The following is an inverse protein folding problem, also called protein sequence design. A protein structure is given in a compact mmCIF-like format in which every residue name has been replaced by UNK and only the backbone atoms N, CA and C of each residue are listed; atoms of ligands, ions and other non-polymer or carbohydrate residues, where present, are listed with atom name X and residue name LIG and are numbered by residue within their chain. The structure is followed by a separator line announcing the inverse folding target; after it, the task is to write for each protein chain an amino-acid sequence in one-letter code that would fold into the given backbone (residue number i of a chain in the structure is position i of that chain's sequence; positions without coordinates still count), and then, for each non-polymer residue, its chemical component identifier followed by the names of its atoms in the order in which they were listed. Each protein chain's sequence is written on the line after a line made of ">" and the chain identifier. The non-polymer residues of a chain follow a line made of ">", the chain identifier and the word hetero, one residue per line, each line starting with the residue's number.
data_IF_858210494065
#
_entry.id   IF_858210494065
#
_cell.length_a   1.000
_cell.length_b   1.000
_cell.length_c   1.000
_cell.angle_alpha   90.00
_cell.angle_beta   90.00
_cell.angle_gamma   90.00
#
_symmetry.space_group_name_H-M   'P 1'
#
loop_
_entity.id
_entity.type
_entity.pdbx_description
1 polymer ?
#
# COMPACT_ATOMS: atom_id res chain seq x y z
N UNK A 1 -17.25 -12.92 -7.41
CA UNK A 1 -17.75 -14.36 -7.31
C UNK A 1 -19.00 -14.67 -7.70
N UNK A 2 -20.18 -14.64 -6.85
CA UNK A 2 -21.27 -15.42 -7.47
C UNK A 2 -21.95 -14.83 -8.97
N UNK A 3 -21.59 -13.92 -9.19
CA UNK A 3 -22.08 -13.30 -10.74
C UNK A 3 -20.94 -13.52 -11.69
N UNK A 4 -20.38 -14.56 -11.40
CA UNK A 4 -19.06 -15.23 -12.09
C UNK A 4 -17.43 -14.59 -12.19
N UNK A 5 -17.63 -13.37 -11.36
CA UNK A 5 -16.42 -13.18 -11.66
C UNK A 5 -15.27 -13.69 -11.38
N UNK A 6 -13.85 -13.20 -11.31
CA UNK A 6 -12.79 -13.64 -10.68
C UNK A 6 -11.92 -13.21 -9.78
N UNK A 7 -11.23 -13.80 -9.26
CA UNK A 7 -9.87 -13.18 -8.45
C UNK A 7 -9.61 -11.38 -8.57
N UNK A 8 -9.60 -10.93 -9.38
CA UNK A 8 -9.67 -9.72 -9.81
C UNK A 8 -10.79 -8.81 -9.61
N UNK A 9 -12.15 -8.89 -10.24
CA UNK A 9 -12.99 -8.51 -10.14
C UNK A 9 -13.62 -8.39 -8.55
N UNK A 10 -12.62 -9.45 -7.73
CA UNK A 10 -13.69 -9.91 -6.32
C UNK A 10 -12.73 -8.65 -5.71
N UNK A 11 -11.14 -8.83 -5.76
CA UNK A 11 -10.38 -7.72 -5.68
C UNK A 11 -11.38 -6.33 -5.08
N UNK A 12 -11.19 -6.06 -6.99
CA UNK A 12 -11.77 -4.49 -6.89
C UNK A 12 -13.04 -4.14 -6.67
N UNK A 13 -14.26 -4.88 -6.14
CA UNK A 13 -15.46 -5.00 -5.26
C UNK A 13 -15.33 -4.27 -4.16
N UNK A 14 -14.10 -5.49 -3.42
CA UNK A 14 -13.73 -5.64 -2.35
C UNK A 14 -13.61 -4.21 -2.01
N UNK A 15 -11.79 -4.14 -2.62
CA UNK A 15 -11.37 -2.45 -1.78
C UNK A 15 -12.16 -1.09 -2.05
N UNK A 16 -13.25 -1.57 -3.14
CA UNK A 16 -14.32 0.18 -3.46
C UNK A 16 -14.77 -0.29 -2.23
N UNK A 17 -15.83 -1.26 -1.24
CA UNK A 17 -16.12 -1.57 -0.06
C UNK A 17 -15.57 -0.50 1.01
N UNK A 18 -14.57 -1.86 0.99
CA UNK A 18 -13.23 -1.50 2.16
C UNK A 18 -12.88 0.31 2.09
N UNK A 19 -13.38 1.28 1.22
CA UNK A 19 -12.54 2.62 1.18
C UNK A 19 -14.09 3.06 1.59
N UNK A 20 -15.07 2.41 1.32
CA UNK A 20 -16.00 3.15 1.97
C UNK A 20 -15.98 3.08 3.46
N UNK A 21 -16.27 1.93 3.96
CA UNK A 21 -16.17 1.32 5.38
C UNK A 21 -15.28 1.36 6.55
N UNK A 22 -13.85 1.48 5.87
CA UNK A 22 -13.09 1.89 6.42
C UNK A 22 -12.40 2.97 5.99
N UNK A 23 -12.53 3.85 5.97
CA UNK A 23 -12.34 5.17 5.44
C UNK A 23 -10.92 5.64 5.77
N UNK A 24 -10.82 5.68 6.70
CA UNK A 24 -9.48 5.96 7.58
C UNK A 24 -8.12 5.31 7.35
N UNK A 25 -7.95 3.96 6.49
CA UNK A 25 -6.95 3.33 5.89
C UNK A 25 -7.04 3.21 4.59
N UNK A 26 -7.88 3.22 3.57
CA UNK A 26 -7.69 2.89 2.14
C UNK A 26 -8.85 3.67 1.57
N UNK A 27 -8.80 3.97 -0.16
CA UNK A 27 -9.54 4.64 -0.65
C UNK A 27 -9.42 5.14 -2.09
N UNK A 28 -10.25 5.79 -2.93
CA UNK A 28 -9.45 6.14 -4.05
C UNK A 28 -8.84 7.55 -4.75
N UNK A 29 -8.79 7.93 -3.30
CA UNK A 29 -8.14 9.05 -3.04
C UNK A 29 -6.11 8.57 -2.73
N UNK A 30 -5.94 7.48 -2.74
CA UNK A 30 -4.92 6.75 -2.41
C UNK A 30 -4.33 5.69 -3.52
N UNK A 31 -3.44 4.61 -3.61
CA UNK A 31 -3.07 3.83 -4.12
C UNK A 31 -2.71 2.43 -3.59
N UNK A 32 -2.22 1.77 -4.58
CA UNK A 32 -1.80 -0.18 -4.09
C UNK A 32 -0.78 -0.29 -4.50
N UNK A 33 -0.60 -1.70 -4.05
CA UNK A 33 0.45 -2.80 -4.63
C UNK A 33 -0.63 -4.05 -4.38
N UNK A 34 -0.05 -5.13 -5.81
CA UNK A 34 -1.10 -6.06 -5.69
C UNK A 34 0.18 -7.02 -6.11
N UNK A 35 -0.12 -8.11 -5.73
CA UNK A 35 0.52 -9.66 -6.59
C UNK A 35 -0.83 -10.36 -7.28
N UNK A 36 -0.45 -10.61 -8.23
CA UNK A 36 -1.52 -11.49 -8.55
C UNK A 36 -0.87 -12.88 -9.14
N UNK A 37 -1.63 -13.80 -9.17
CA UNK A 37 -1.48 -15.48 -9.73
C UNK A 37 -2.02 -16.23 -10.27
N UNK A 38 -1.86 -16.67 -12.15
CA UNK A 38 -2.64 -16.96 -12.69
C UNK A 38 -2.49 -18.58 -12.63
N UNK A 39 -3.42 -19.56 -11.92
CA UNK A 39 -3.13 -20.47 -11.72
C UNK A 39 -2.88 -21.17 -13.11
N UNK A 40 -3.29 -20.93 -14.14
CA UNK A 40 -3.91 -22.24 -15.66
C UNK A 40 -2.27 -21.74 -16.36
N UNK A 41 -1.82 -20.84 -16.13
CA UNK A 41 -0.38 -20.25 -17.05
C UNK A 41 0.83 -20.66 -16.06
N UNK A 42 0.50 -20.71 -14.37
CA UNK A 42 1.44 -20.78 -13.49
C UNK A 42 2.25 -19.33 -13.50
N UNK A 43 1.92 -18.50 -13.87
CA UNK A 43 2.51 -17.27 -13.70
C UNK A 43 2.43 -15.99 -12.87
N UNK A 44 3.61 -15.62 -12.16
CA UNK A 44 3.20 -14.08 -11.27
C UNK A 44 3.07 -13.01 -12.07
N UNK A 45 2.34 -12.25 -11.75
CA UNK A 45 2.77 -10.59 -11.77
C UNK A 45 2.01 -9.82 -11.07
N UNK A 46 3.03 -8.61 -11.10
CA UNK A 46 2.52 -7.96 -9.96
C UNK A 46 2.36 -6.45 -10.80
N UNK A 47 1.64 -5.74 -9.85
CA UNK A 47 1.03 -4.28 -10.21
C UNK A 47 1.17 -3.48 -9.23
N UNK A 48 1.96 -2.44 -9.59
CA UNK A 48 2.10 -1.24 -8.69
C UNK A 48 1.50 0.30 -9.71
N UNK A 49 0.29 0.33 -8.72
CA UNK A 49 -0.59 1.42 -8.54
C UNK A 49 -0.44 2.37 -7.30
N UNK A 50 1.15 2.56 -7.12
CA UNK A 50 1.49 3.22 -5.96
C UNK A 50 1.40 4.98 -6.28
N UNK A 51 1.10 5.72 -5.41
CA UNK A 51 1.26 7.21 -6.07
C UNK A 51 2.32 8.04 -6.50
N UNK A 52 2.43 9.13 -7.26
CA UNK A 52 3.62 9.61 -7.05
C UNK A 52 3.66 11.08 -6.80
N UNK A 53 4.90 11.30 -6.73
CA UNK A 53 5.05 12.77 -6.49
C UNK A 53 4.73 13.47 -7.13
N UNK A 54 4.42 14.72 -6.94
CA UNK A 54 3.78 16.04 -8.38
C UNK A 54 5.06 16.60 -8.91
N UNK A 55 5.14 16.71 -10.30
CA UNK A 55 5.83 17.59 -10.48
C UNK A 55 6.94 18.57 -10.41
N UNK A 56 5.78 19.35 -9.54
CA UNK A 56 6.14 20.22 -9.20
C UNK A 56 6.89 19.99 -7.38
N UNK A 57 7.46 19.11 -7.52
CA UNK A 57 7.64 18.31 -6.03
C UNK A 57 9.35 18.56 -5.99
N UNK A 58 10.00 19.09 -4.82
CA UNK A 58 11.51 19.28 -4.69
C UNK A 58 11.84 17.97 -3.89
N UNK A 59 13.41 18.28 -3.52
CA UNK A 59 13.89 16.88 -2.88
C UNK A 59 13.62 17.92 -1.22
N UNK A 60 13.75 19.51 -1.44
CA UNK A 60 13.82 19.70 -0.57
C UNK A 60 12.40 20.32 0.60
N UNK A 61 11.23 20.02 -0.27
CA UNK A 61 10.02 20.57 -0.07
C UNK A 61 9.73 20.76 1.43
N UNK A 62 9.93 19.76 2.01
CA UNK A 62 9.40 19.86 3.64
C UNK A 62 10.79 19.90 4.69
N UNK A 63 12.39 20.15 4.09
CA UNK A 63 12.97 20.67 5.47
C UNK A 63 12.89 21.48 6.49
N UNK A 64 12.04 22.68 5.96
CA UNK A 64 11.53 24.01 7.12
C UNK A 64 10.41 23.23 7.53
N UNK A 65 9.64 22.11 7.33
CA UNK A 65 7.84 21.78 7.93
C UNK A 65 8.00 20.58 7.42
N UNK A 66 8.39 19.59 8.40
CA UNK A 66 8.30 18.21 8.16
C UNK A 66 6.56 17.93 8.25
N UNK A 67 5.79 18.57 9.09
CA UNK A 67 4.54 18.51 9.24
C UNK A 67 3.50 18.67 8.14
N UNK A 68 4.06 19.74 7.05
CA UNK A 68 3.63 19.50 5.82
C UNK A 68 3.17 18.55 4.67
N UNK A 69 4.58 17.32 5.27
CA UNK A 69 4.25 15.82 4.60
C UNK A 69 3.46 14.82 5.16
N UNK A 70 2.87 15.17 6.38
CA UNK A 70 1.83 14.55 6.93
C UNK A 70 0.44 15.48 6.40
N UNK A 71 0.42 16.43 6.98
CA UNK A 71 -1.05 17.06 7.33
C UNK A 71 -1.77 18.42 5.68
N UNK A 72 -2.38 17.92 5.14
CA UNK A 72 -3.29 19.17 4.49
C UNK A 72 -2.61 18.81 2.59
N UNK A 73 -2.87 19.96 2.10
CA UNK A 73 -3.32 19.75 0.90
C UNK A 73 -1.53 18.91 -0.19
N UNK A 74 -0.27 19.76 1.11
CA UNK A 74 0.74 19.50 0.33
C UNK A 74 1.32 18.28 0.54
N UNK A 75 0.83 17.46 1.39
CA UNK A 75 0.74 15.88 1.58
C UNK A 75 0.92 15.18 0.41
N UNK A 76 -0.34 15.49 -0.17
CA UNK A 76 -0.81 14.87 -1.19
C UNK A 76 -0.31 14.01 -2.21
N UNK A 77 0.30 13.09 -2.49
CA UNK A 77 1.21 12.49 -3.78
C UNK A 77 -0.07 11.98 -5.19
N UNK A 78 -0.17 11.97 -6.24
CA UNK A 78 -0.97 11.61 -7.01
C UNK A 78 -2.05 10.74 -7.37
N UNK A 79 -3.23 10.64 -6.85
CA UNK A 79 -4.05 9.50 -6.25
C UNK A 79 -3.99 8.31 -7.40
N UNK A 80 -4.31 7.39 -7.06
CA UNK A 80 -3.59 6.45 -8.47
C UNK A 80 -4.43 5.09 -8.52
N UNK A 81 -5.12 4.57 -7.21
CA UNK A 81 -6.34 3.05 -7.44
C UNK A 81 -7.37 2.99 -8.42
N UNK A 82 -8.00 4.43 -8.87
CA UNK A 82 -8.84 4.14 -10.20
C UNK A 82 -8.03 3.58 -11.20
N UNK A 83 -6.80 4.04 -11.78
CA UNK A 83 -6.02 4.20 -12.89
C UNK A 83 -5.75 2.33 -12.42
N UNK A 84 -5.44 1.88 -11.51
CA UNK A 84 -4.98 0.32 -11.62
C UNK A 84 -5.84 -0.35 -11.29
N UNK A 85 -7.14 0.06 -10.66
CA UNK A 85 -8.37 -0.79 -10.58
C UNK A 85 -8.65 -0.65 -12.53
N UNK A 86 -8.61 -0.16 -12.91
CA UNK A 86 -9.56 0.22 -14.46
C UNK A 86 -7.87 -0.85 -15.35
N UNK A 87 -6.61 -0.70 -15.17
CA UNK A 87 -5.59 -1.15 -15.96
C UNK A 87 -5.89 -3.14 -15.47
N UNK A 88 -6.24 -3.27 -14.30
CA UNK A 88 -6.17 -5.10 -14.07
C UNK A 88 -7.67 -5.51 -14.08
N UNK A 89 -8.69 -4.80 -14.22
CA UNK A 89 -10.08 -5.14 -14.81
C UNK A 89 -9.76 -5.53 -16.13
N UNK A 90 -9.17 -4.33 -17.22
CA UNK A 90 -9.37 -4.69 -18.43
C UNK A 90 -8.56 -5.87 -18.98
N UNK A 91 -7.25 -6.00 -18.11
CA UNK A 91 -6.61 -6.82 -18.56
C UNK A 91 -6.46 -8.41 -18.11
N UNK A 92 -7.28 -8.23 -16.56
CA UNK A 92 -7.20 -9.40 -15.98
C UNK A 92 -8.23 -10.15 -15.12
N UNK A 93 -9.77 -9.08 -15.56
CA UNK A 93 -10.80 -9.23 -15.27
C UNK A 93 -11.47 -10.09 -16.01
N UNK A 94 -12.43 -10.79 -15.68
CA UNK A 94 -13.54 -12.39 -15.60
C UNK A 94 -13.80 -11.66 -17.28
N UNK A 95 -14.54 -10.75 -17.29
CA UNK A 95 -15.07 -10.47 -18.49
C UNK A 95 -16.83 -10.67 -18.91
N UNK A 96 -16.69 -11.26 -17.39
CA UNK A 96 -18.39 -11.75 -17.27
C UNK A 96 -19.25 -10.37 -16.10
N UNK A 97 -18.71 -9.97 -15.07
CA UNK A 97 -18.76 -8.67 -14.45
C UNK A 97 -18.47 -7.75 -15.21
N UNK A 98 -19.41 -6.81 -15.35
CA UNK A 98 -19.33 -4.95 -15.73
C UNK A 98 -18.68 -4.07 -14.93
N UNK A 99 -17.64 -3.43 -15.19
CA UNK A 99 -16.90 -2.32 -14.13
C UNK A 99 -18.28 -1.70 -13.36
N UNK A 100 -19.15 -1.02 -13.96
CA UNK A 100 -20.35 -1.01 -13.41
C UNK A 100 -20.50 -1.83 -12.33
N UNK A 101 -21.11 -3.11 -12.14
CA UNK A 101 -21.50 -3.92 -10.74
C UNK A 101 -20.81 -4.09 -9.78
N UNK A 102 -19.05 -3.80 -9.96
CA UNK A 102 -18.23 -3.73 -8.96
C UNK A 102 -18.44 -2.52 -8.21
N UNK A 103 -18.93 -1.69 -8.34
CA UNK A 103 -19.45 -0.39 -7.33
C UNK A 103 -20.93 -0.40 -6.88
N UNK A 104 -21.34 -0.87 -7.53
CA UNK A 104 -22.68 -1.14 -6.58
C UNK A 104 -23.13 -1.33 -5.25
N UNK A 105 -22.20 -2.27 -4.54
CA UNK A 105 -22.05 -2.67 -3.11
C UNK A 105 -21.64 -1.35 -2.55
N UNK A 106 -20.39 -0.67 -2.72
CA UNK A 106 -19.82 0.44 -2.25
C UNK A 106 -20.77 1.45 -2.18
N UNK A 107 -21.69 2.28 -3.55
CA UNK A 107 -22.53 3.30 -3.77
C UNK A 107 -23.17 2.80 -2.85
N UNK A 108 -23.88 1.30 -2.96
CA UNK A 108 -24.87 1.41 -2.09
C UNK A 108 -24.51 1.87 -0.35
N UNK A 109 -23.66 1.15 0.08
CA UNK A 109 -22.90 2.02 1.50
C UNK A 109 -23.05 2.96 1.67
N UNK A 110 -22.29 3.99 0.71
CA UNK A 110 -21.64 5.23 0.81
C UNK A 110 -23.72 6.11 1.41
N UNK A 111 -24.22 5.42 0.28
CA UNK A 111 -25.48 6.49 0.32
C UNK A 111 -26.36 6.02 1.18
N UNK A 112 -26.81 5.04 1.79
CA UNK A 112 -27.90 4.84 2.30
C UNK A 112 -27.32 4.46 3.72
N UNK A 113 -25.34 4.13 4.12
CA UNK A 113 -25.14 4.23 5.34
C UNK A 113 -24.77 2.64 5.58
N UNK A 114 -23.70 2.50 6.23
CA UNK A 114 -23.40 1.60 7.08
C UNK A 114 -23.63 2.02 8.94
N UNK A 115 -23.12 0.57 9.70
CA UNK A 115 -23.00 0.77 11.06
C UNK A 115 -21.28 1.06 10.92
N UNK A 116 -21.05 2.32 12.11
CA UNK A 116 -19.44 2.33 12.07
C UNK A 116 -18.99 1.00 13.13
N UNK A 117 -17.88 0.55 12.74
CA UNK A 117 -17.32 -0.34 13.23
C UNK A 117 -16.36 0.07 14.50
N UNK A 118 -16.43 -0.58 15.41
CA UNK A 118 -15.39 -0.51 16.92
C UNK A 118 -13.66 0.36 16.49
N UNK A 119 -13.30 -0.15 15.10
CA UNK A 119 -11.86 -0.18 14.62
C UNK A 119 -12.41 1.70 14.21
N UNK A 120 -13.19 1.37 13.48
CA UNK A 120 -13.21 3.02 12.44
C UNK A 120 -13.85 4.15 14.10
N UNK A 121 -14.38 3.48 14.53
CA UNK A 121 -14.86 4.40 16.30
C UNK A 121 -14.12 4.82 17.13
N UNK A 122 -13.20 4.08 16.59
CA UNK A 122 -11.71 4.13 18.01
C UNK A 122 -10.96 5.22 17.59
N UNK A 123 -10.52 5.18 15.98
CA UNK A 123 -9.59 6.13 15.53
C UNK A 123 -10.41 7.35 15.04
N UNK A 124 -11.95 7.48 15.05
CA UNK A 124 -12.73 8.61 15.11
C UNK A 124 -12.32 9.52 16.56
N UNK A 125 -12.38 8.70 17.62
CA UNK A 125 -12.10 8.92 18.96
C UNK A 125 -10.64 9.71 19.32
N UNK A 126 -9.78 8.82 18.85
CA UNK A 126 -8.49 9.21 18.86
C UNK A 126 -7.84 10.68 17.84
N UNK A 127 -8.71 10.56 16.96
CA UNK A 127 -8.25 12.21 15.93
C UNK A 127 -9.57 13.11 16.13
N UNK A 128 -11.10 13.24 17.39
CA UNK A 128 -12.03 14.05 17.55
C UNK A 128 -10.85 15.19 17.44
N UNK A 129 -10.03 15.67 18.00
CA UNK A 129 -9.45 17.10 18.21
C UNK A 129 -9.04 17.53 17.03
N UNK A 130 -8.51 16.66 15.87
CA UNK A 130 -8.18 17.61 14.30
C UNK A 130 -9.63 17.50 13.49
N UNK A 131 -10.07 15.97 13.23
CA UNK A 131 -11.61 15.86 12.97
C UNK A 131 -12.54 17.67 12.99
N UNK A 132 -12.72 17.64 14.72
CA UNK A 132 -13.64 18.89 14.89
C UNK A 132 -12.90 20.37 14.56
N UNK A 133 -11.62 20.39 14.15
CA UNK A 133 -10.93 21.73 13.72
C UNK A 133 -10.70 21.99 12.08
N UNK A 134 -11.27 20.77 11.48
CA UNK A 134 -10.91 20.32 10.03
C UNK A 134 -12.19 20.65 9.61
N UNK A 135 -12.71 21.57 8.88
CA UNK A 135 -14.05 21.65 8.05
C UNK A 135 -14.60 20.47 6.98
N UNK A 136 -13.71 20.04 6.38
CA UNK A 136 -13.89 18.82 5.36
C UNK A 136 -13.63 17.59 6.37
N UNK A 137 -12.97 17.94 7.33
CA UNK A 137 -13.28 16.31 7.86
C UNK A 137 -14.93 16.05 9.04
N UNK A 138 -14.28 17.38 9.30
CA UNK A 138 -16.02 17.62 10.73
C UNK A 138 -16.80 17.43 9.74
N UNK A 139 -17.32 17.49 8.17
CA UNK A 139 -18.55 17.49 7.39
C UNK A 139 -19.11 16.17 7.56
N UNK A 140 -17.77 15.15 7.30
CA UNK A 140 -17.94 13.72 7.38
C UNK A 140 -18.10 12.96 8.24
N UNK A 141 -17.50 13.46 9.02
CA UNK A 141 -16.87 12.44 10.53
C UNK A 141 -17.58 13.07 11.42
N UNK A 142 -18.50 14.24 11.77
CA UNK A 142 -19.00 14.21 12.95
C UNK A 142 -20.71 14.04 12.92
N UNK A 143 -21.50 13.86 13.64
CA UNK A 143 -22.56 13.64 13.55
C UNK A 143 -23.39 15.09 14.05
N UNK A 144 -23.75 15.34 13.15
CA UNK A 144 -24.53 16.95 13.44
C UNK A 144 -25.66 17.25 14.50
N UNK A 145 -26.33 15.92 15.22
CA UNK A 145 -27.82 15.96 15.68
C UNK A 145 -26.95 16.01 17.00
N UNK A 146 -25.68 15.17 17.47
CA UNK A 146 -24.75 14.93 18.57
C UNK A 146 -23.63 16.28 19.29
N UNK A 147 -23.00 16.46 17.42
CA UNK A 147 -22.19 17.52 17.68
C UNK A 147 -20.51 16.69 17.85
N UNK A 148 -20.81 14.90 18.05
CA UNK A 148 -19.70 14.38 18.38
C UNK A 148 -19.42 13.49 16.90
N UNK A 149 -18.28 13.27 17.20
CA UNK A 149 -17.72 11.72 16.14
C UNK A 149 -18.80 11.02 16.31
N UNK A 150 -19.13 10.00 15.06
CA UNK A 150 -19.78 9.07 15.09
C UNK A 150 -19.24 7.76 15.75
N UNK A 151 -19.85 7.54 16.95
CA UNK A 151 -19.26 6.13 17.44
C UNK A 151 -19.84 4.76 16.85
N UNK A 152 -19.44 3.68 17.92
CA UNK A 152 -19.62 2.10 17.33
C UNK A 152 -21.34 1.70 17.35
N UNK A 153 -21.44 1.77 16.22
CA UNK A 153 -22.93 1.15 15.53
C UNK A 153 -23.41 2.41 14.91
N UNK A 154 -23.24 3.40 14.70
CA UNK A 154 -23.65 4.77 15.18
C UNK A 154 -23.98 4.48 13.25
N UNK A 155 -25.18 5.16 12.05
CA UNK A 155 -25.17 4.99 10.77
C UNK A 155 -24.62 5.96 10.23
N UNK A 156 -23.07 6.09 10.08
CA UNK A 156 -22.18 7.12 9.19
C UNK A 156 -23.01 6.59 7.40
N UNK A 157 -23.05 7.84 6.95
CA UNK A 157 -23.08 7.90 5.56
C UNK A 157 -21.99 9.04 4.33
N UNK A 158 -21.78 8.54 3.44
CA UNK A 158 -20.66 9.14 2.83
C UNK A 158 -21.06 9.79 1.59
N UNK A 159 -22.81 10.41 1.62
CA UNK A 159 -23.59 10.43 -0.03
C UNK A 159 -22.92 10.87 -1.03
N UNK A 160 -21.87 12.13 -0.99
CA UNK A 160 -21.06 12.74 -1.69
C UNK A 160 -20.17 12.20 -2.80
N UNK A 161 -19.30 11.13 -1.81
CA UNK A 161 -18.77 9.79 -1.83
C UNK A 161 -19.42 8.93 -2.94
N UNK A 162 -20.53 8.39 -2.32
CA UNK A 162 -21.48 7.07 -3.15
C UNK A 162 -21.83 7.64 -4.26
N UNK A 163 -21.90 9.43 -4.56
CA UNK A 163 -22.53 10.11 -6.03
C UNK A 163 -21.14 9.77 -7.08
N UNK A 164 -19.67 10.08 -6.23
CA UNK A 164 -18.34 10.06 -7.13
C UNK A 164 -18.36 8.60 -7.61
N UNK A 165 -18.32 7.68 -6.75
CA UNK A 165 -18.03 6.40 -6.81
C UNK A 165 -19.68 5.72 -8.31
N UNK A 166 -20.60 6.21 -8.02
CA UNK A 166 -21.38 6.26 -9.22
C UNK A 166 -21.41 6.81 -10.28
N UNK A 167 -20.41 7.95 -10.26
CA UNK A 167 -20.02 8.53 -11.64
C UNK A 167 -18.99 7.92 -12.52
N UNK A 168 -17.93 6.97 -11.17
CA UNK A 168 -16.87 6.56 -11.73
C UNK A 168 -17.61 5.18 -12.74
N UNK A 169 -18.30 4.67 -12.00
CA UNK A 169 -19.28 3.16 -12.54
C UNK A 169 -19.18 3.14 -13.88
N UNK A 170 -20.33 4.13 -13.78
CA UNK A 170 -21.01 4.58 -15.18
C UNK A 170 -19.98 5.14 -16.33
N UNK A 171 -19.15 5.72 -16.34
CA UNK A 171 -18.03 6.52 -16.94
C UNK A 171 -18.35 5.50 -18.26
N UNK A 172 -17.65 5.94 -19.01
CA UNK A 172 -17.53 5.26 -20.33
C UNK A 172 -15.71 4.52 -20.44
N UNK A 173 -15.22 5.73 -20.13
CA UNK A 173 -13.91 5.96 -19.50
C UNK A 173 -13.49 6.30 -18.22
N UNK A 174 -13.21 5.25 -17.15
CA UNK A 174 -13.19 5.92 -15.68
C UNK A 174 -11.74 6.72 -15.79
N UNK A 175 -10.80 6.37 -16.85
CA UNK A 175 -9.51 7.04 -16.61
C UNK A 175 -9.77 8.05 -17.05
N UNK A 176 -10.42 8.59 -18.37
CA UNK A 176 -10.40 9.42 -18.81
C UNK A 176 -11.21 10.46 -17.87
N UNK A 177 -11.99 10.21 -17.04
CA UNK A 177 -12.97 10.77 -16.51
C UNK A 177 -12.21 11.72 -15.15
N UNK A 178 -12.02 10.28 -14.28
CA UNK A 178 -10.85 10.79 -13.18
C UNK A 178 -9.69 11.75 -13.31
N UNK A 179 -8.91 11.10 -14.53
CA UNK A 179 -7.05 11.67 -14.82
C UNK A 179 -7.26 12.82 -15.79
N UNK A 180 -8.33 12.84 -17.11
CA UNK A 180 -8.19 14.09 -17.78
C UNK A 180 -9.24 14.93 -17.89
N UNK A 181 -10.69 14.35 -17.37
CA UNK A 181 -11.58 15.15 -17.80
C UNK A 181 -12.05 15.70 -16.74
N UNK A 182 -13.38 16.68 -16.36
CA UNK A 182 -14.49 17.12 -15.33
C UNK A 182 -13.55 16.61 -14.15
N UNK A 183 -13.43 15.43 -13.71
CA UNK A 183 -13.01 15.54 -12.56
C UNK A 183 -11.66 15.73 -12.47
N UNK A 184 -10.86 15.36 -13.21
CA UNK A 184 -9.44 15.81 -13.36
C UNK A 184 -9.63 17.46 -13.04
N UNK A 185 -10.40 18.27 -13.55
CA UNK A 185 -9.94 19.51 -12.93
C UNK A 185 -10.68 20.14 -11.88
N UNK A 186 -11.85 19.33 -11.30
CA UNK A 186 -12.06 19.78 -10.08
C UNK A 186 -11.09 18.82 -8.75
N UNK A 187 -10.37 18.18 -8.88
CA UNK A 187 -9.31 17.64 -8.29
C UNK A 187 -7.74 18.21 -8.39
N UNK A 188 -7.60 19.18 -9.49
CA UNK A 188 -6.16 19.88 -9.34
C UNK A 188 -6.59 20.95 -9.01
N UNK A 189 -7.99 21.41 -9.33
CA UNK A 189 -8.59 22.93 -9.10
C UNK A 189 -8.44 22.64 -7.74
N UNK A 190 -9.25 21.90 -6.55
CA UNK A 190 -9.43 21.95 -5.36
C UNK A 190 -8.00 21.93 -4.50
N UNK A 191 -6.76 21.12 -4.87
CA UNK A 191 -5.59 20.72 -4.14
C UNK A 191 -4.74 22.02 -4.76
N UNK A 192 -4.87 22.57 -5.89
CA UNK A 192 -3.83 23.76 -6.10
C UNK A 192 -4.80 25.16 -5.08
N UNK A 193 -6.17 25.15 -5.38
CA UNK A 193 -6.57 26.67 -4.36
C UNK A 193 -6.20 26.70 -2.89
N UNK A 194 -5.99 25.68 -2.28
CA UNK A 194 -5.61 25.20 -0.81
C UNK A 194 -4.43 24.68 -0.86
N UNK A 195 -3.04 25.46 -1.54
CA UNK A 195 -1.87 25.10 -1.50
C UNK A 195 -1.13 23.63 -1.55
N UNK A 196 -1.67 22.89 -2.49
CA UNK A 196 -0.95 21.63 -2.98
C UNK A 196 -0.41 22.03 -4.29
N UNK A 197 -0.01 20.25 -4.68
CA UNK A 197 1.16 20.91 -5.76
C UNK A 197 0.36 19.96 -6.64
N UNK A 198 -0.42 19.08 -6.41
CA UNK A 198 -1.04 18.01 -7.64
C UNK A 198 -2.52 19.30 -8.43
N UNK A 199 -1.36 19.08 -9.84
CA UNK A 199 -1.92 20.20 -11.46
C UNK A 199 -2.45 18.69 -12.16
N UNK A 200 -3.52 19.68 -13.39
CA UNK A 200 -4.17 18.79 -14.20
C UNK A 200 -3.15 17.35 -14.83
N UNK A 201 -1.96 17.92 -15.15
CA UNK A 201 -0.52 17.43 -15.59
C UNK A 201 -0.12 16.28 -15.19
N UNK A 202 0.06 16.32 -13.61
CA UNK A 202 -0.13 15.08 -12.52
C UNK A 202 -0.72 14.16 -13.05
N UNK A 203 -2.03 14.22 -12.79
CA UNK A 203 -3.14 13.07 -13.22
C UNK A 203 -3.31 12.62 -14.33
N UNK A 204 -2.98 13.44 -15.68
CA UNK A 204 -3.19 12.91 -17.08
C UNK A 204 -1.61 12.02 -17.07
N UNK A 205 -0.85 12.14 -16.86
CA UNK A 205 0.28 11.60 -16.85
C UNK A 205 0.92 10.50 -15.82
N UNK A 206 -0.11 10.02 -15.25
CA UNK A 206 -0.45 8.76 -14.24
C UNK A 206 -0.26 7.96 -14.88
N UNK A 207 0.50 6.41 -14.80
CA UNK A 207 0.78 5.25 -15.11
C UNK A 207 0.60 4.09 -14.44
N UNK A 208 -0.36 3.04 -14.55
CA UNK A 208 0.24 2.00 -13.41
C UNK A 208 1.11 1.24 -14.22
N UNK A 209 2.26 0.44 -13.24
CA UNK A 209 3.46 -0.60 -13.84
C UNK A 209 2.87 -1.71 -13.68
N UNK A 210 3.02 -2.64 -14.40
CA UNK A 210 2.58 -3.89 -14.44
C UNK A 210 4.23 -4.86 -14.95
N UNK A 211 4.58 -5.29 -13.48
CA UNK A 211 5.78 -6.73 -13.79
C UNK A 211 5.08 -7.86 -13.94
N UNK A 212 5.68 -8.13 -15.38
CA UNK A 212 5.31 -9.63 -16.00
C UNK A 212 6.24 -10.53 -15.49
N UNK A 213 7.49 -9.93 -14.53
CA UNK A 213 8.32 -10.85 -14.28
C UNK A 213 8.57 -10.32 -12.79
N UNK A 214 7.60 -10.26 -11.86
CA UNK A 214 8.25 -10.14 -10.77
C UNK A 214 9.35 -10.49 -9.91
N UNK A 215 9.70 -10.15 -8.77
CA UNK A 215 10.57 -10.81 -7.63
C UNK A 215 10.01 -12.10 -7.53
N UNK A 216 10.91 -13.12 -7.41
CA UNK A 216 10.35 -14.77 -7.07
C UNK A 216 11.90 -15.27 -6.28
N UNK A 217 11.29 -15.13 -4.96
CA UNK A 217 12.20 -16.55 -4.03
C UNK A 217 11.67 -17.75 -4.23
N UNK A 218 13.17 -18.52 -4.68
CA UNK A 218 13.02 -20.00 -4.85
C UNK A 218 13.21 -20.22 -3.84
N UNK A 219 13.32 -21.90 -3.80
CA UNK A 219 14.15 -22.60 -2.77
C UNK A 219 13.66 -22.89 -1.27
N UNK A 220 12.35 -22.67 -1.20
CA UNK A 220 11.88 -22.47 -0.06
C UNK A 220 11.57 -24.49 0.22
N UNK A 221 11.13 -24.67 0.69
CA UNK A 221 10.69 -26.31 1.54
C UNK A 221 9.21 -26.51 0.48
N UNK A 222 9.22 -27.97 0.54
CA UNK A 222 8.17 -28.37 -0.29
C UNK A 222 8.15 -27.87 -1.40
N UNK A 223 8.48 -27.81 -2.71
CA UNK A 223 8.72 -27.24 -3.93
C UNK A 223 7.60 -25.46 -3.84
N UNK A 224 7.88 -24.74 -2.96
CA UNK A 224 7.11 -23.95 -2.96
C UNK A 224 8.04 -22.68 -3.52
N UNK A 225 7.89 -21.66 -3.91
CA UNK A 225 8.05 -20.58 -4.78
C UNK A 225 7.06 -19.24 -4.32
N UNK A 226 7.66 -18.50 -3.69
CA UNK A 226 7.43 -16.92 -3.35
C UNK A 226 7.25 -15.85 -4.28
N UNK A 227 6.74 -14.77 -4.81
CA UNK A 227 6.57 -13.54 -5.48
C UNK A 227 5.96 -12.62 -5.02
N UNK A 228 6.05 -11.47 -5.35
CA UNK A 228 5.55 -10.27 -5.10
C UNK A 228 6.55 -9.03 -5.66
N UNK A 229 6.42 -8.15 -5.68
CA UNK A 229 6.62 -6.52 -5.65
C UNK A 229 7.97 -6.34 -5.69
N UNK A 230 8.79 -5.60 -6.83
CA UNK A 230 9.54 -5.04 -6.51
C UNK A 230 9.49 -3.42 -6.07
N UNK A 231 10.74 -3.04 -5.47
CA UNK A 231 10.73 -1.47 -4.66
C UNK A 231 9.69 -0.84 -5.81
N UNK A 232 8.57 0.22 -5.34
CA UNK A 232 9.21 0.65 -3.86
C UNK A 232 8.18 -0.13 -3.14
N UNK A 233 7.83 -1.50 -2.66
CA UNK A 233 7.14 -2.59 -2.76
C UNK A 233 8.40 -2.98 -1.40
N UNK A 234 8.15 -2.81 -0.54
CA UNK A 234 9.42 -3.92 0.68
C UNK A 234 9.10 -5.68 0.83
N UNK A 235 9.08 -5.86 -0.04
CA UNK A 235 8.50 -7.58 -0.33
C UNK A 235 9.86 -8.52 0.04
N UNK A 236 10.98 -7.52 -1.24
CA UNK A 236 12.07 -8.42 -0.96
C UNK A 236 12.62 -8.30 0.24
N UNK A 237 12.29 -7.47 1.84
CA UNK A 237 12.39 -7.84 2.92
C UNK A 237 11.47 -8.76 3.25
N UNK A 238 10.80 -8.94 3.08
CA UNK A 238 9.55 -10.14 3.77
C UNK A 238 9.84 -11.38 3.61
N UNK A 239 11.07 -11.41 1.66
CA UNK A 239 10.81 -13.20 1.29
C UNK A 239 12.54 -13.40 1.44
N UNK A 240 13.23 -12.15 2.02
CA UNK A 240 14.49 -13.00 2.85
C UNK A 240 14.65 -13.66 4.37
N UNK A 241 13.41 -12.81 5.04
CA UNK A 241 13.15 -13.06 6.07
C UNK A 241 12.63 -14.78 6.37
N UNK A 242 11.71 -14.88 5.38
CA UNK A 242 10.97 -16.26 5.19
C UNK A 242 12.11 -16.91 4.77
N UNK A 243 12.79 -16.95 3.67
CA UNK A 243 13.81 -17.65 3.01
C UNK A 243 14.65 -18.21 4.02
N UNK A 244 15.28 -16.95 4.60
CA UNK A 244 16.19 -17.67 5.96
C UNK A 244 16.03 -18.29 7.24
N UNK A 245 14.55 -18.14 7.68
CA UNK A 245 14.17 -18.86 8.46
C UNK A 245 13.89 -19.99 8.10
N UNK A 246 13.44 -20.59 6.37
CA UNK A 246 12.79 -21.70 5.87
C UNK A 246 15.00 -22.56 5.54
N UNK A 247 15.95 -21.88 5.73
CA UNK A 247 16.83 -22.36 5.46
C UNK A 247 17.55 -23.12 6.90
N UNK A 248 16.70 -22.51 7.85
CA UNK A 248 17.37 -23.07 9.34
C UNK A 248 16.29 -24.08 9.65
N UNK A 249 14.85 -24.59 8.89
CA UNK A 249 13.91 -25.31 9.36
C UNK A 249 13.48 -26.22 8.26
N UNK A 250 14.08 -26.24 7.37
CA UNK A 250 13.77 -27.47 6.05
C UNK A 250 13.55 -28.49 6.51
N UNK A 251 13.66 -29.11 7.33
CA UNK A 251 13.71 -30.50 8.14
C UNK A 251 12.98 -30.81 8.79
N UNK A 252 11.70 -30.54 9.37
CA UNK A 252 11.18 -31.01 9.87
C UNK A 252 9.81 -29.77 11.03
N UNK A 253 9.02 -30.02 11.83
CA UNK A 253 8.55 -29.25 12.86
C UNK A 253 9.11 -28.47 13.69
N UNK A 254 8.62 -27.05 13.43
CA UNK A 254 9.87 -26.40 14.35
C UNK A 254 8.98 -26.28 15.78
N UNK A 255 9.65 -26.27 16.62
CA UNK A 255 9.49 -25.78 18.37
C UNK A 255 9.41 -24.52 18.25
N UNK A 256 7.78 -23.92 18.23
CA UNK A 256 7.88 -23.09 18.83
C UNK A 256 8.04 -22.47 20.34
N UNK A 257 8.49 -23.37 21.44
CA UNK A 257 9.31 -23.25 22.70
C UNK A 257 10.61 -23.02 22.52
N UNK A 258 11.30 -23.23 21.71
CA UNK A 258 12.43 -22.95 21.77
C UNK A 258 13.22 -21.18 21.29
N UNK A 259 13.33 -20.58 22.08
CA UNK A 259 13.62 -19.56 22.16
C UNK A 259 14.66 -19.03 20.97
N UNK A 260 15.31 -20.19 20.40
CA UNK A 260 16.18 -20.14 19.23
C UNK A 260 15.51 -19.95 18.32
N UNK A 261 14.30 -20.07 18.21
CA UNK A 261 13.72 -19.69 16.82
C UNK A 261 13.03 -18.17 16.93
N UNK A 262 12.76 -17.86 17.76
CA UNK A 262 12.00 -16.37 17.93
C UNK A 262 14.08 -15.51 17.93
N UNK A 263 14.96 -15.56 18.37
CA UNK A 263 16.39 -15.16 18.64
C UNK A 263 16.84 -15.17 16.84
N UNK A 264 16.43 -16.39 16.28
CA UNK A 264 17.13 -16.20 14.87
C UNK A 264 15.68 -15.49 13.67
N UNK A 265 14.76 -15.49 13.97
CA UNK A 265 13.75 -14.59 13.64
C UNK A 265 14.07 -13.25 13.44
N UNK A 266 14.11 -12.54 14.88
CA UNK A 266 14.87 -11.63 14.94
C UNK A 266 15.96 -11.12 14.56
N UNK A 267 16.90 -11.94 14.49
CA UNK A 267 18.27 -11.73 13.71
C UNK A 267 18.20 -11.59 12.11
N UNK A 268 17.18 -12.44 11.79
CA UNK A 268 16.57 -12.81 10.21
C UNK A 268 16.43 -11.20 10.01
N UNK A 269 15.28 -10.67 10.61
CA UNK A 269 14.77 -9.32 10.23
C UNK A 269 15.70 -7.97 10.49
N UNK A 270 16.98 -8.16 11.28
CA UNK A 270 17.72 -6.94 11.70
C UNK A 270 18.79 -7.29 10.34
N UNK A 271 18.92 -7.98 9.34
CA UNK A 271 20.11 -8.26 8.44
C UNK A 271 18.85 -7.85 7.08
N UNK A 272 17.65 -8.47 7.38
CA UNK A 272 16.74 -7.80 6.20
C UNK A 272 16.60 -6.22 6.22
N UNK A 273 16.31 -5.84 7.54
CA UNK A 273 15.69 -4.37 8.02
C UNK A 273 16.94 -3.17 7.77
N UNK A 274 18.37 -4.13 7.91
CA UNK A 274 19.68 -3.16 7.31
C UNK A 274 19.59 -3.18 6.17
N UNK A 275 19.33 -3.70 4.75
CA UNK A 275 19.19 -3.19 4.11
C UNK A 275 17.81 -1.91 3.33
N UNK A 276 16.65 -2.39 4.01
CA UNK A 276 15.83 -1.42 3.60
C UNK A 276 15.95 0.09 3.62
N UNK A 277 16.73 0.43 3.93
CA UNK A 277 16.87 1.80 3.65
C UNK A 277 17.95 2.25 2.40
N UNK A 278 18.31 0.90 1.78
CA UNK A 278 18.70 1.28 0.55
C UNK A 278 17.75 0.88 -0.44
N UNK A 279 16.78 0.83 -0.31
CA UNK A 279 15.44 0.68 -1.73
C UNK A 279 15.25 2.11 -1.91
N UNK A 280 14.58 1.90 -2.98
CA UNK A 280 13.85 3.24 -3.72
C UNK A 280 13.08 2.66 -4.78
N UNK A 281 12.36 3.66 -5.47
CA UNK A 281 11.77 3.92 -6.97
C UNK A 281 12.96 3.00 -8.24
N UNK A 282 13.07 2.08 -8.27
CA UNK A 282 13.47 1.07 -9.60
C UNK A 282 14.17 2.09 -10.53
N UNK A 283 12.83 2.69 -10.97
CA UNK A 283 13.38 3.93 -12.02
C UNK A 283 13.99 5.02 -11.78
N UNK A 284 14.80 5.14 -10.33
CA UNK A 284 15.15 6.48 -9.80
C UNK A 284 16.64 6.26 -8.90
N UNK A 285 16.65 4.73 -8.47
CA UNK A 285 17.90 3.89 -8.16
C UNK A 285 18.26 2.66 -8.20
N UNK A 286 18.91 3.08 -9.33
CA UNK A 286 19.77 1.42 -9.96
C UNK A 286 20.19 0.78 -9.00
N UNK A 287 20.78 1.63 -7.64
CA UNK A 287 21.49 0.31 -6.72
C UNK A 287 20.11 -0.22 -5.68
N UNK A 288 19.35 0.16 -6.05
CA UNK A 288 18.02 -0.69 -5.34
C UNK A 288 17.85 -1.84 -5.79
N UNK A 289 17.87 -1.56 -7.43
CA UNK A 289 17.53 -3.14 -8.56
C UNK A 289 18.33 -3.88 -8.35
N UNK A 290 19.87 -3.77 -8.56
CA UNK A 290 21.04 -4.70 -8.09
C UNK A 290 20.90 -5.23 -7.02
N UNK A 291 20.35 -4.53 -5.71
CA UNK A 291 20.65 -5.10 -4.40
C UNK A 291 19.38 -6.51 -4.48
N UNK A 292 18.08 -5.94 -4.80
CA UNK A 292 16.83 -6.90 -4.62
C UNK A 292 16.51 -8.34 -5.58
N UNK A 293 17.77 -8.19 -6.65
CA UNK A 293 17.95 -9.13 -7.61
C UNK A 293 18.90 -10.07 -7.28
N UNK A 294 19.87 -9.65 -6.10
CA UNK A 294 20.34 -10.60 -5.60
C UNK A 294 19.87 -11.04 -4.04
N UNK A 295 19.04 -10.33 -3.09
CA UNK A 295 18.39 -10.63 -1.88
C UNK A 295 17.68 -11.47 -2.20
N UNK A 296 17.15 -12.16 -3.43
CA UNK A 296 16.21 -12.86 -3.78
C UNK A 296 16.87 -14.27 -4.03
N UNK A 297 18.21 -14.45 -4.17
CA UNK A 297 18.93 -15.65 -4.23
C UNK A 297 19.26 -16.39 -3.06
N UNK A 298 18.82 -18.33 -3.64
CA UNK A 298 19.13 -19.29 -2.91
C UNK A 298 20.60 -18.38 -1.82
N UNK A 299 21.77 -18.38 -2.58
CA UNK A 299 22.99 -17.92 -2.40
C UNK A 299 22.86 -16.81 -1.03
N UNK A 300 22.16 -15.92 -1.34
CA UNK A 300 21.78 -14.63 -0.73
C UNK A 300 21.40 -15.02 0.82
N UNK A 301 20.38 -16.25 0.88
CA UNK A 301 19.59 -16.77 1.90
C UNK A 301 20.71 -17.60 2.86
N UNK A 302 21.31 -18.18 2.18
CA UNK A 302 22.42 -18.96 2.97
C UNK A 302 23.84 -17.92 3.51
N UNK A 303 24.20 -16.87 2.42
CA UNK A 303 24.58 -16.25 2.71
C UNK A 303 24.97 -15.56 4.79
N UNK A 304 23.46 -14.91 4.80
CA UNK A 304 22.87 -14.34 5.60
C UNK A 304 22.22 -15.66 6.72
N UNK A 305 22.22 -16.56 6.84
CA UNK A 305 21.80 -17.72 7.48
C UNK A 305 23.47 -18.13 8.20
N UNK A 306 24.06 -18.17 7.50
CA UNK A 306 25.62 -18.38 7.57
C UNK A 306 26.17 -16.98 8.74
N UNK A 307 25.82 -16.00 8.77
CA UNK A 307 26.31 -15.00 9.63
C UNK A 307 25.34 -14.37 11.01
N UNK A 308 24.21 -15.17 10.87
CA UNK A 308 23.71 -15.56 12.25
C UNK A 308 24.14 -16.36 13.03
N UNK A 309 24.67 -15.54 14.11
CA UNK A 309 24.63 -16.51 15.35
C UNK A 309 23.91 -16.44 16.69
N UNK A 310 24.10 -17.93 17.54
CA UNK A 310 23.52 -17.85 18.72
C UNK A 310 23.00 -17.02 19.58
N UNK A 311 23.63 -16.18 19.74
CA UNK A 311 24.03 -14.56 20.70
C UNK A 311 23.65 -13.68 19.73
N UNK A 312 23.32 -12.35 20.35
CA UNK A 312 22.38 -11.42 20.20
C UNK A 312 24.08 -10.45 19.36
N UNK A 313 23.66 -9.57 18.31
CA UNK A 313 25.62 -8.94 18.11
C UNK A 313 24.56 -7.21 17.81
N UNK A 314 25.67 -6.30 18.04
CA UNK A 314 25.76 -4.82 17.71
C UNK A 314 25.57 -4.63 17.14
N UNK A 315 24.43 -3.33 16.87
CA UNK A 315 23.94 -3.19 15.22
C UNK A 315 24.66 -2.74 14.20
N UNK A 316 26.45 -2.18 14.59
CA UNK A 316 27.35 -1.87 13.65
C UNK A 316 27.51 -3.44 12.89
N UNK A 317 27.19 -4.82 13.31
CA UNK A 317 27.22 -6.46 12.51
C UNK A 317 26.27 -6.17 11.63
N UNK A 318 24.94 -5.63 11.34
CA UNK A 318 23.91 -5.55 10.45
C UNK A 318 24.13 -4.39 9.15
N UNK A 319 24.64 -3.38 9.87
CA UNK A 319 24.31 -2.17 8.96
C UNK A 319 25.93 -1.52 9.28
N UNK A 320 26.55 -1.00 7.83
CA UNK A 320 27.26 0.18 7.64
C UNK A 320 27.35 1.23 7.74
N UNK A 321 25.81 1.86 7.41
CA UNK A 321 25.52 3.22 7.56
C UNK A 321 24.42 3.42 8.52
N UNK A 322 24.37 4.60 9.42
CA UNK A 322 23.33 4.95 10.49
C UNK A 322 22.10 5.52 9.56
N UNK A 323 21.84 5.02 8.41
CA UNK A 323 19.82 5.43 8.05
C UNK A 323 19.03 4.99 8.91
N UNK A 324 17.67 5.56 8.31
CA UNK A 324 16.19 5.16 8.39
C UNK A 324 15.64 5.36 7.53
N UNK A 325 14.06 4.84 7.50
CA UNK A 325 13.24 5.16 6.62
C UNK A 325 12.12 5.98 7.79
N UNK A 326 11.11 6.27 7.03
CA UNK A 326 10.26 6.84 7.77
C UNK A 326 8.92 6.33 8.15
N UNK A 327 8.79 6.03 9.34
CA UNK A 327 7.38 5.39 10.25
C UNK A 327 6.20 5.66 8.66
N UNK A 328 5.58 4.12 8.57
CA UNK A 328 4.29 3.81 8.31
C UNK A 328 3.09 3.96 8.67
N UNK A 329 1.56 3.89 8.54
CA UNK A 329 0.83 3.57 9.49
C UNK A 329 -0.40 3.13 8.49
N UNK A 330 -1.69 2.51 9.45
CA UNK A 330 -2.21 1.60 9.04
C UNK A 330 -2.90 1.41 7.37
N UNK A 331 -3.21 0.49 6.86
CA UNK A 331 -3.74 -0.22 5.67
C UNK A 331 -4.63 -1.23 5.33
N UNK A 332 -5.48 -1.27 4.84
CA UNK A 332 -5.99 -2.37 3.84
C UNK A 332 -5.70 -3.48 2.97
N UNK A 333 -5.65 -4.89 3.26
CA UNK A 333 -5.45 -5.87 2.35
C UNK A 333 -6.78 -6.83 2.22
N UNK A 334 -6.78 -7.03 1.22
CA UNK A 334 -6.97 -8.19 0.54
C UNK A 334 -6.64 -9.42 -0.33
N UNK A 335 -6.62 -10.33 0.14
CA UNK A 335 -6.75 -11.57 -0.57
C UNK A 335 -7.92 -12.33 -1.35
N UNK A 336 -7.83 -12.88 -2.23
CA UNK A 336 -9.10 -13.42 -2.88
C UNK A 336 -8.16 -14.88 -4.03
N UNK A 337 -8.96 -15.67 -3.47
CA UNK A 337 -8.34 -17.10 -4.40
C UNK A 337 -10.10 -17.91 -4.96
N UNK A 338 -9.82 -17.76 -6.82
CA UNK A 338 -11.42 -17.80 -7.12
C UNK A 338 -11.56 -19.61 -7.55
N UNK A 339 -12.49 -19.57 -8.03
CA UNK A 339 -12.92 -21.17 -8.61
C UNK A 339 -11.95 -21.49 -9.21
N UNK A 340 -10.54 -20.80 -10.08
CA UNK A 340 -10.28 -21.81 -10.91
C UNK A 340 -8.50 -21.84 -10.78
N UNK A 341 -8.25 -21.40 -9.16
CA UNK A 341 -7.13 -20.91 -8.43
C UNK A 341 -6.27 -19.79 -8.76
N UNK A 342 -6.71 -18.55 -9.38
CA UNK A 342 -6.14 -17.23 -9.68
C UNK A 342 -6.45 -16.90 -8.18
N UNK A 343 -5.10 -16.31 -7.72
CA UNK A 343 -5.02 -15.48 -6.38
C UNK A 343 -4.65 -14.16 -6.81
N UNK A 344 -4.93 -13.02 -5.68
CA UNK A 344 -4.58 -12.06 -5.42
C UNK A 344 -4.25 -11.36 -4.20
N UNK A 345 -3.62 -10.64 -3.92
CA UNK A 345 -3.19 -10.38 -2.75
C UNK A 345 -2.52 -9.02 -3.24
N UNK A 346 -3.41 -8.29 -2.15
CA UNK A 346 -3.59 -6.85 -3.09
C UNK A 346 -3.80 -5.68 -1.59
N UNK A 347 -2.23 -5.23 -1.23
CA UNK A 347 -2.69 -3.55 -0.37
C UNK A 347 -3.20 -2.42 -0.76
N UNK A 348 -4.01 -1.65 -0.13
CA UNK A 348 -4.37 -0.47 -0.82
C UNK A 348 -3.99 0.22 0.52
N UNK A 349 -3.92 1.74 0.53
CA UNK A 349 -3.92 2.32 1.51
C UNK A 349 -4.08 3.69 0.60
N UNK A 350 -4.19 5.02 2.13
CA UNK A 350 -4.30 6.58 1.71
C UNK A 350 -2.87 6.84 2.53
N UNK A 351 -1.78 5.80 3.11
CA UNK A 351 -0.72 6.07 3.81
C UNK A 351 -1.54 6.22 5.49
N UNK A 352 -1.27 7.17 5.91
CA UNK A 352 -1.93 7.65 7.36
C UNK A 352 -3.14 7.37 7.81
N UNK A 353 -3.77 7.71 8.99
CA UNK A 353 -5.36 7.23 9.35
C UNK A 353 -5.53 8.34 9.14
N UNK A 354 -6.78 8.82 7.70
CA UNK A 354 -7.26 9.95 7.49
C UNK A 354 -6.17 10.41 6.69
N UNK A 355 -5.32 9.76 5.65
CA UNK A 355 -4.13 10.49 4.99
C UNK A 355 -4.46 11.83 5.38
N UNK A 356 -3.96 12.93 4.64
CA UNK A 356 -3.48 14.39 4.67
C UNK A 356 -5.02 14.83 5.90
N UNK A 357 -5.90 13.97 6.50
CA UNK A 357 -6.75 14.70 7.28
C UNK A 357 -7.91 15.99 5.81
N UNK A 358 -7.92 15.66 4.87
CA UNK A 358 -8.60 16.60 4.04
C UNK A 358 -9.67 15.50 2.97
N UNK A 359 -10.52 16.05 3.18
CA UNK A 359 -11.45 15.73 2.11
C UNK A 359 -12.16 16.61 0.99
N UNK A 360 -12.27 16.11 -0.21
CA UNK A 360 -12.60 16.62 -1.45
C UNK A 360 -14.22 17.57 -0.80
N UNK A 361 -14.53 18.66 -0.92
CA UNK A 361 -15.92 19.21 -0.89
C UNK A 361 -16.93 19.17 -2.15
N UNK A 362 -16.04 18.81 -2.93
CA UNK A 362 -17.45 18.48 -4.30
C UNK A 362 -17.21 16.93 -4.43
N UNK A 363 -16.17 16.38 -4.07
CA UNK A 363 -16.03 14.77 -4.26
C UNK A 363 -15.93 13.65 -3.33
N UNK A 364 -16.55 14.32 -2.06
CA UNK A 364 -15.89 13.52 -0.93
C UNK A 364 -14.89 12.37 -0.25
N UNK A 365 -13.57 12.58 -1.50
CA UNK A 365 -12.87 11.77 -1.53
C UNK A 365 -12.06 11.95 -0.17
N UNK A 366 -11.16 11.17 0.63
CA UNK A 366 -10.06 11.54 1.27
C UNK A 366 -8.85 11.43 0.80
N UNK A 367 -7.62 12.07 0.86
CA UNK A 367 -6.79 12.05 -0.08
C UNK A 367 -5.34 12.14 0.98
N UNK A 368 -4.69 10.95 0.04
CA UNK A 368 -3.73 9.96 1.04
C UNK A 368 -2.46 11.36 1.04
N UNK A 369 -1.91 10.98 2.18
CA UNK A 369 -0.76 11.80 2.41
C UNK A 369 0.80 10.85 1.87
N UNK A 370 0.67 10.58 1.24
CA UNK A 370 2.10 9.69 0.27
C UNK A 370 3.21 10.39 0.06
N UNK A 371 3.10 11.43 0.27
CA UNK A 371 4.47 12.46 0.30
C UNK A 371 5.13 12.36 1.41
N UNK A 372 4.64 11.58 2.72
CA UNK A 372 5.23 11.27 3.95
C UNK A 372 5.96 10.26 3.84
N UNK A 373 6.04 9.55 3.09
CA UNK A 373 6.53 8.17 3.38
C UNK A 373 8.10 8.55 2.51
N UNK A 374 8.34 9.67 1.37
CA UNK A 374 9.66 10.22 1.44
C UNK A 374 10.47 10.42 2.44
N UNK A 375 11.64 10.14 2.35
CA UNK A 375 13.25 10.44 3.33
C UNK A 375 13.11 12.27 2.62
N UNK A 376 13.13 12.87 4.07
CA UNK A 376 13.61 14.17 4.04
C UNK A 376 14.85 14.49 4.46
N UNK A 377 15.51 15.67 3.85
CA UNK A 377 17.15 15.70 3.55
C UNK A 377 17.62 16.70 5.43
N UNK A 378 18.11 15.56 5.88
CA UNK A 378 18.86 16.61 7.29
C UNK A 378 17.81 16.93 8.23
N UNK A 379 16.45 15.95 8.19
CA UNK A 379 15.30 15.29 9.15
C UNK A 379 16.15 13.91 9.66
N UNK A 380 16.72 13.77 11.14
CA UNK A 380 16.47 12.48 11.12
C UNK A 380 15.39 11.97 11.84
N UNK A 381 15.00 10.44 12.29
CA UNK A 381 14.26 10.27 13.10
C UNK A 381 14.03 10.14 14.55
N UNK A 382 13.51 9.57 15.12
CA UNK A 382 13.21 9.82 16.40
C UNK A 382 13.89 9.21 17.40
N UNK A 383 14.84 8.21 16.60
CA UNK A 383 15.99 7.65 17.14
C UNK A 383 18.05 8.22 16.80
N UNK A 384 17.55 9.61 15.86
CA UNK A 384 18.35 10.08 15.53
C UNK A 384 19.34 9.62 14.33
N UNK A 385 18.91 8.33 13.26
CA UNK A 385 19.56 7.86 12.33
C UNK A 385 18.62 9.15 10.63
N UNK A 386 20.28 8.95 10.46
CA UNK A 386 20.11 10.12 8.68
C UNK A 386 18.52 9.46 7.74
N UNK A 387 18.10 10.50 7.44
CA UNK A 387 16.97 10.06 6.54
C UNK A 387 17.59 9.07 5.15
N UNK A 388 16.91 8.34 4.62
CA UNK A 388 17.54 7.40 3.37
C UNK A 388 17.60 8.12 1.76
N UNK A 389 18.74 8.64 1.54
CA UNK A 389 18.87 9.31 0.55
C UNK A 389 18.38 8.78 -0.94
N UNK A 390 18.51 7.19 -0.76
CA UNK A 390 17.28 6.21 -1.79
C UNK A 390 15.90 6.46 -1.98
N UNK A 391 15.55 7.14 -0.90
CA UNK A 391 14.11 7.68 -0.77
C UNK A 391 13.83 8.94 -0.91
N UNK A 392 14.71 9.93 -1.45
CA UNK A 392 14.46 11.50 -1.43
C UNK A 392 13.43 11.82 -2.73
N UNK A 393 12.53 12.78 -2.06
CA UNK A 393 11.60 13.43 -2.79
C UNK A 393 12.26 13.27 -4.17
N UNK A 394 11.43 13.33 -5.46
CA UNK A 394 11.98 13.87 -7.12
C UNK A 394 10.58 13.67 -7.87
N UNK A 395 10.35 14.93 -8.88
CA UNK A 395 9.23 14.54 -9.46
C UNK A 395 8.81 13.66 -10.19
N UNK A 396 7.75 13.15 -10.03
CA UNK A 396 7.12 11.59 -10.56
C UNK A 396 7.74 9.77 -10.19
N UNK A 397 8.28 10.51 -8.88
CA UNK A 397 8.63 9.22 -8.39
C UNK A 397 7.72 8.93 -7.08
N UNK A 398 8.11 7.38 -7.59
CA UNK A 398 7.17 6.65 -6.25
C UNK A 398 7.47 6.52 -4.69
N UNK A 399 7.00 7.14 -3.42
CA UNK A 399 7.70 6.87 -2.27
C UNK A 399 7.65 5.43 -1.95
N UNK A 400 8.85 4.87 -0.92
CA UNK A 400 9.04 3.81 -0.46
C UNK A 400 7.96 3.39 0.05
N UNK A 401 7.46 1.92 0.11
CA UNK A 401 6.13 1.56 0.83
C UNK A 401 6.49 0.21 2.11
N UNK A 402 5.95 0.19 2.96
CA UNK A 402 6.37 -1.28 3.63
C UNK A 402 5.01 -2.48 3.30
N UNK A 403 4.66 -2.18 1.89
CA UNK A 403 2.98 -2.49 1.63
C UNK A 403 4.26 -4.19 0.75
N UNK A 404 4.18 -5.33 1.34
CA UNK A 404 4.61 -6.64 1.07
C UNK A 404 3.31 -7.50 0.43
N UNK A 405 2.35 -7.39 -0.12
CA UNK A 405 1.87 -8.11 -0.76
C UNK A 405 2.17 -9.31 -1.70
N UNK A 406 2.12 -10.45 -1.37
CA UNK A 406 2.89 -11.99 -2.07
C UNK A 406 1.60 -12.85 -2.35
N UNK A 407 2.35 -13.71 -3.04
CA UNK A 407 1.37 -14.91 -3.58
C UNK A 407 2.72 -16.30 -3.09
N UNK A 408 2.21 -17.51 -2.22
CA UNK A 408 2.79 -18.59 -1.97
C UNK A 408 2.67 -19.55 -3.10
N UNK A 409 2.98 -20.33 -3.90
CA UNK A 409 2.45 -21.54 -4.48
C UNK A 409 3.29 -22.73 -4.58
N UNK A 410 2.70 -24.03 -5.35
CA UNK A 410 3.64 -24.86 -5.48
C UNK A 410 4.15 -25.11 -6.78
N UNK A 411 5.25 -25.14 -6.93
CA UNK A 411 6.19 -24.94 -8.87
C UNK A 411 5.56 -25.80 -9.32
N UNK A 412 5.46 -27.33 -8.55
CA UNK A 412 5.45 -28.46 -9.43
C UNK A 412 3.75 -28.93 -10.47
N UNK A 413 3.34 -28.76 -9.51
CA UNK A 413 1.12 -28.80 -9.73
C UNK A 413 0.53 -27.11 -9.56
N UNK A 414 0.93 -25.90 -9.67
CA UNK A 414 0.71 -24.49 -9.30
C UNK A 414 -0.46 -24.63 -8.53
N UNK A 415 -0.42 -24.62 -7.82
CA UNK A 415 -1.79 -24.72 -6.24
C UNK A 415 -1.10 -23.62 -5.65
N UNK A 416 -2.19 -22.69 -5.33
CA UNK A 416 -1.56 -21.82 -4.04
C UNK A 416 -1.61 -22.16 -2.50
N UNK A 417 -0.52 -22.28 -1.81
CA UNK A 417 -0.24 -22.50 -0.94
C UNK A 417 -0.48 -21.88 0.59
N UNK A 418 -0.61 -20.39 -0.08
CA UNK A 418 -0.83 -19.16 0.84
C UNK A 418 -0.82 -18.47 0.00
N UNK A 419 -1.52 -17.29 0.79
CA UNK A 419 -1.78 -16.05 0.66
C UNK A 419 -1.57 -14.62 1.72
N UNK A 420 -0.14 -14.31 1.96
CA UNK A 420 -0.04 -13.62 2.99
C UNK A 420 0.12 -12.16 2.44
N UNK A 421 -1.05 -11.17 3.49
CA UNK A 421 0.30 -9.57 3.61
C UNK A 421 1.13 -9.93 4.90
N UNK A 422 2.31 -9.06 4.55
CA UNK A 422 3.23 -8.78 5.78
C UNK A 422 3.24 -7.28 5.29
N UNK A 423 3.14 -6.86 7.19
CA UNK A 423 3.72 -5.45 6.95
C UNK A 423 5.07 -5.02 7.64
N UNK A 424 6.14 -5.07 6.83
CA UNK A 424 6.98 -4.71 8.02
C UNK A 424 7.40 -2.97 8.15
N UNK A 425 6.46 -3.17 9.34
CA UNK A 425 6.73 -1.68 10.18
C UNK A 425 7.66 -1.52 11.02
N UNK A 426 8.70 -0.46 11.05
CA UNK A 426 9.85 -0.13 11.58
C UNK A 426 9.19 0.57 13.44
N UNK A 427 8.17 0.13 14.07
CA UNK A 427 7.88 0.66 15.11
C UNK A 427 7.66 -1.01 16.18
N UNK A 428 8.47 -1.20 17.19
CA UNK A 428 7.73 -2.17 17.79
C UNK A 428 6.33 -1.30 18.40
N UNK A 429 5.39 -2.08 18.84
CA UNK A 429 4.58 -2.08 19.64
C UNK A 429 4.74 -2.96 20.34
#
# INVERSE_FOLDING_TARGET
>A
MIEGGNAVDSMIATLLCVGVVNPQSSGIGGGFLMTLYNASTGRCQTINARETAPLAATENMFVNDTSQSVYGYRSIATPSEIHGFWTVFKKFGSGKVKWAQLFEPAVNLAINGFPVSSNLASQLSDKETLIQAEPTMKEVFVDHSTGRVYEEGDIMKRERYGFTLQLIANATDPVDLFYKGGMAQTIAGEITDNGGHITQKDLASYETIIDEIPLIATGLPGDLEMCGPPPPSSFVITQSIIAVMAEFYRGGKVNLNDPLVYHRLIEAEKFAYAQRTKLGDVKFVESAKALVANMSTPKYTKWIASMIKDVAQPQSYYMGDDTTQVPDHGTSHVTVIDDQGNAVSCTSTINQIFGSMRISTTLGIIWNDEMDDFSTPGVPNAFGFAPSPSNFIAPGKRPMSSMSPMVIYNKNDNSVSDLLLWRISANRD
#
